data_IF_929296785565
#
_entry.id   IF_929296785565
#
_cell.length_a   1.000
_cell.length_b   1.000
_cell.length_c   1.000
_cell.angle_alpha   90.00
_cell.angle_beta   90.00
_cell.angle_gamma   90.00
#
_symmetry.space_group_name_H-M   'P 1'
#
loop_
_entity.id
_entity.type
_entity.pdbx_description
1 polymer ?
#
# COMPACT_ATOMS: atom_id res chain seq x y z
N UNK A 1 23.15 2.24 -12.13
CA UNK A 1 22.30 1.53 -11.01
C UNK A 1 22.56 -0.11 -11.30
N UNK A 2 22.11 -0.83 -10.70
CA UNK A 2 22.47 -2.31 -11.61
C UNK A 2 21.19 -2.65 -10.06
N UNK A 3 20.24 -3.57 -10.47
CA UNK A 3 19.10 -4.27 -10.48
C UNK A 3 19.47 -5.53 -9.92
N UNK A 4 18.88 -6.04 -8.82
CA UNK A 4 19.12 -7.72 -8.39
C UNK A 4 17.76 -8.45 -7.84
N UNK A 5 17.93 -9.62 -8.13
CA UNK A 5 16.83 -10.65 -8.17
C UNK A 5 15.97 -10.35 -6.72
N UNK A 6 14.65 -9.79 -6.84
CA UNK A 6 14.15 -9.62 -5.57
C UNK A 6 13.74 -8.13 -5.35
N UNK A 7 14.21 -7.69 -6.23
CA UNK A 7 14.23 -6.15 -6.32
C UNK A 7 12.61 -5.30 -6.76
N UNK A 8 12.22 -5.12 -6.31
CA UNK A 8 10.73 -4.26 -7.04
C UNK A 8 10.63 -2.55 -7.02
N UNK A 9 10.21 -2.44 -8.01
CA UNK A 9 10.01 -1.17 -8.53
C UNK A 9 8.37 -0.84 -8.66
N UNK A 10 8.21 0.16 -7.91
CA UNK A 10 7.22 1.08 -7.97
C UNK A 10 6.80 2.26 -8.88
N UNK A 11 5.65 1.55 -9.63
CA UNK A 11 5.29 2.81 -11.41
C UNK A 11 5.03 3.38 -11.05
N UNK A 12 4.32 4.66 -9.57
CA UNK A 12 4.24 4.93 -9.14
C UNK A 12 2.35 5.03 -9.57
N UNK A 13 1.88 6.34 -8.83
CA UNK A 13 0.19 6.19 -8.53
C UNK A 13 -0.32 7.37 -9.44
N UNK A 14 -1.60 6.83 -10.33
CA UNK A 14 -2.47 7.91 -10.51
C UNK A 14 -3.19 9.20 -9.33
N UNK A 15 -3.95 9.88 -9.89
CA UNK A 15 -4.69 11.05 -9.12
C UNK A 15 -4.97 10.81 -8.12
N UNK A 16 -5.47 11.03 -7.02
CA UNK A 16 -6.64 11.41 -6.36
C UNK A 16 -6.00 10.25 -4.48
N UNK A 17 -4.45 10.86 -4.15
CA UNK A 17 -4.01 10.58 -2.84
C UNK A 17 -4.62 11.51 -1.69
N UNK A 18 -5.06 10.84 -1.11
CA UNK A 18 -5.79 11.15 -0.01
C UNK A 18 -5.09 10.96 1.87
N UNK A 19 -5.47 11.54 2.64
CA UNK A 19 -5.03 10.65 4.23
C UNK A 19 -5.52 9.30 4.27
N UNK A 20 -4.91 8.69 5.06
CA UNK A 20 -5.48 7.43 5.56
C UNK A 20 -5.69 7.33 7.00
N UNK A 21 -6.48 7.08 8.04
CA UNK A 21 -6.72 7.08 9.20
C UNK A 21 -6.90 5.54 9.97
N UNK A 22 -6.42 5.47 11.65
CA UNK A 22 -6.26 4.34 11.78
C UNK A 22 -7.73 3.83 12.08
N UNK A 23 -8.30 2.38 11.44
CA UNK A 23 -9.50 2.08 11.43
C UNK A 23 -10.10 1.87 9.81
N UNK A 24 -9.21 2.78 8.67
CA UNK A 24 -9.46 2.81 7.23
C UNK A 24 -8.82 1.08 7.04
N UNK A 25 -9.75 0.16 5.77
CA UNK A 25 -9.21 -0.48 5.03
C UNK A 25 -8.74 -0.14 3.79
N UNK A 26 -7.92 -0.11 3.02
CA UNK A 26 -7.18 0.32 1.47
C UNK A 26 -7.23 -0.97 0.75
N UNK A 27 -8.10 -1.03 0.22
CA UNK A 27 -7.92 -1.97 -0.92
C UNK A 27 -7.38 -1.60 -2.66
N UNK A 28 -6.56 -1.93 -3.30
CA UNK A 28 -5.88 -1.80 -4.23
C UNK A 28 -5.91 -3.59 -5.20
N UNK A 29 -7.12 -2.73 -6.45
CA UNK A 29 -7.10 -4.15 -7.71
C UNK A 29 -6.10 -3.56 -8.54
N UNK A 30 -5.46 -4.58 -9.13
CA UNK A 30 -4.76 -4.30 -10.68
C UNK A 30 -5.65 -5.54 -11.45
N UNK A 31 -6.30 -5.23 -12.55
CA UNK A 31 -7.06 -6.00 -13.40
C UNK A 31 -5.73 -7.02 -13.76
N UNK A 32 -6.30 -8.62 -13.44
CA UNK A 32 -5.70 -10.24 -14.31
C UNK A 32 -4.55 -10.35 -13.08
N UNK A 33 -4.10 -9.08 -12.18
CA UNK A 33 -3.06 -9.90 -10.86
C UNK A 33 -3.85 -10.20 -9.40
N UNK A 34 -5.05 -9.06 -9.31
CA UNK A 34 -5.70 -9.07 -7.88
C UNK A 34 -5.70 -8.41 -7.36
N UNK A 35 -6.57 -8.18 -6.00
CA UNK A 35 -6.90 -7.45 -4.93
C UNK A 35 -5.69 -7.18 -3.78
N UNK A 36 -4.90 -6.36 -3.35
CA UNK A 36 -4.53 -5.96 -2.30
C UNK A 36 -5.30 -5.33 -1.33
N UNK A 37 -5.17 -6.19 -0.08
CA UNK A 37 -6.32 -5.22 0.82
C UNK A 37 -5.07 -4.73 2.30
N UNK A 38 -5.13 -4.28 2.75
CA UNK A 38 -4.74 -3.62 3.93
C UNK A 38 -5.33 -2.96 5.22
N UNK A 39 -5.51 -3.78 5.89
CA UNK A 39 -6.17 -2.57 7.53
C UNK A 39 -5.43 -1.66 8.44
N UNK A 40 -6.18 -0.48 8.42
CA UNK A 40 -4.89 0.73 9.00
C UNK A 40 -5.22 0.87 10.32
N UNK A 41 -4.16 0.37 10.95
CA UNK A 41 -3.50 0.54 12.53
C UNK A 41 -3.27 1.37 12.80
N UNK A 42 -3.64 2.40 14.24
CA UNK A 42 -2.70 3.20 14.67
C UNK A 42 -1.37 2.42 15.79
N UNK A 43 -0.37 2.86 15.93
CA UNK A 43 0.68 2.19 16.51
C UNK A 43 0.64 2.82 18.07
N UNK A 44 -0.54 2.96 18.49
CA UNK A 44 -0.66 3.40 19.94
C UNK A 44 -0.16 2.44 21.09
N UNK A 45 1.29 2.53 21.32
CA UNK A 45 1.80 1.85 22.57
C UNK A 45 1.05 2.10 23.90
N UNK A 46 0.30 1.44 23.93
CA UNK A 46 -0.33 1.27 25.66
C UNK A 46 1.15 1.33 26.59
N UNK A 47 1.48 2.13 27.52
CA UNK A 47 2.06 2.32 28.83
C UNK A 47 1.43 0.95 29.31
#
# INVERSE_FOLDING_TARGET
>A
MTLFPGDVIMTGTPSGVGPVVAGDEVEVEIEGIGVLNNGVRSNMRRF
#
